data_IF_773765793044
#
_entry.id   IF_773765793044
#
_cell.length_a   1.000
_cell.length_b   1.000
_cell.length_c   1.000
_cell.angle_alpha   90.00
_cell.angle_beta   90.00
_cell.angle_gamma   90.00
#
_symmetry.space_group_name_H-M   'P 1'
#
loop_
_entity.id
_entity.type
_entity.pdbx_description
1 polymer ?
2 non-polymer ?
3 non-polymer ?
4 water ?
#
# COMPACT_ATOMS: atom_id res chain seq x y z
N UNK A 4 23.88 4.99 -13.88
CA UNK A 4 23.39 5.10 -12.47
C UNK A 4 24.58 5.09 -11.55
N UNK A 5 25.18 6.27 -11.29
CA UNK A 5 26.40 6.21 -10.48
C UNK A 5 26.08 5.59 -9.12
N UNK A 6 27.07 4.89 -8.55
CA UNK A 6 26.98 4.36 -7.19
C UNK A 6 26.59 5.50 -6.23
N UNK A 7 27.26 6.64 -6.41
CA UNK A 7 27.05 7.81 -5.56
C UNK A 7 26.62 8.96 -6.48
N UNK A 8 25.32 9.04 -6.80
CA UNK A 8 24.91 10.06 -7.77
C UNK A 8 24.99 11.49 -7.26
N UNK A 9 24.91 11.67 -5.95
CA UNK A 9 24.78 12.98 -5.35
C UNK A 9 23.52 13.69 -5.79
N UNK A 10 23.44 14.98 -5.45
CA UNK A 10 22.30 15.82 -5.83
C UNK A 10 22.71 17.28 -5.74
N UNK A 11 21.77 18.19 -5.99
CA UNK A 11 22.03 19.62 -5.84
C UNK A 11 20.70 20.30 -5.43
N UNK A 12 20.79 21.53 -4.91
CA UNK A 12 19.63 22.17 -4.27
C UNK A 12 18.55 22.64 -5.25
N UNK A 13 18.92 22.81 -6.53
CA UNK A 13 17.91 23.08 -7.55
C UNK A 13 16.97 21.85 -7.63
N UNK A 14 17.55 20.67 -7.73
CA UNK A 14 16.76 19.44 -7.79
C UNK A 14 15.99 19.19 -6.51
N UNK A 15 16.64 19.42 -5.36
CA UNK A 15 15.96 19.28 -4.06
C UNK A 15 14.68 20.18 -3.94
N UNK A 16 14.78 21.45 -4.32
CA UNK A 16 13.61 22.36 -4.27
C UNK A 16 12.61 22.27 -5.44
N UNK A 17 12.92 21.47 -6.48
CA UNK A 17 12.16 21.43 -7.72
C UNK A 17 10.73 20.93 -7.50
N UNK A 18 9.77 21.69 -8.03
CA UNK A 18 8.36 21.34 -7.91
C UNK A 18 7.79 21.16 -9.32
N UNK A 19 6.96 20.13 -9.54
CA UNK A 19 6.20 20.02 -10.77
C UNK A 19 5.09 21.07 -10.74
N UNK A 20 4.79 21.70 -11.91
CA UNK A 20 3.71 22.68 -11.92
C UNK A 20 2.34 21.99 -11.89
N UNK A 21 1.89 21.68 -10.67
CA UNK A 21 0.64 20.93 -10.40
C UNK A 21 -0.30 21.77 -9.54
N UNK A 22 -1.59 21.75 -9.89
CA UNK A 22 -2.65 22.39 -9.06
C UNK A 22 -3.10 21.46 -7.93
N UNK A 23 -2.35 21.52 -6.83
CA UNK A 23 -2.58 20.72 -5.65
C UNK A 23 -3.73 21.34 -4.85
N UNK A 24 -4.63 20.50 -4.35
CA UNK A 24 -5.72 20.96 -3.46
C UNK A 24 -5.88 20.05 -2.25
N UNK A 25 -6.49 20.58 -1.19
CA UNK A 25 -6.89 19.78 -0.04
C UNK A 25 -8.38 19.47 -0.05
N UNK A 26 -8.77 18.54 0.79
CA UNK A 26 -10.21 18.29 1.02
C UNK A 26 -10.93 19.56 1.52
N UNK A 27 -10.29 20.27 2.45
CA UNK A 27 -10.81 21.54 3.00
C UNK A 27 -11.03 22.60 1.92
N UNK A 28 -10.08 22.70 0.97
CA UNK A 28 -10.21 23.61 -0.19
C UNK A 28 -11.35 23.23 -1.11
N UNK A 29 -11.45 21.93 -1.40
CA UNK A 29 -12.60 21.45 -2.18
C UNK A 29 -13.92 21.81 -1.43
N UNK A 30 -14.00 21.49 -0.16
CA UNK A 30 -15.24 21.79 0.60
C UNK A 30 -15.56 23.29 0.58
N UNK A 31 -14.52 24.10 0.73
CA UNK A 31 -14.66 25.54 0.68
C UNK A 31 -15.27 25.97 -0.66
N UNK A 32 -14.80 25.37 -1.76
CA UNK A 32 -15.29 25.69 -3.12
C UNK A 32 -16.77 25.40 -3.34
N UNK A 33 -17.33 24.58 -2.45
CA UNK A 33 -18.73 24.10 -2.55
C UNK A 33 -19.67 24.77 -1.56
N UNK A 34 -19.19 25.78 -0.86
CA UNK A 34 -19.97 26.45 0.20
C UNK A 34 -21.22 27.08 -0.38
N UNK A 35 -22.38 26.76 0.22
CA UNK A 35 -23.66 27.30 -0.24
C UNK A 35 -24.29 26.51 -1.38
N UNK A 36 -23.54 25.61 -2.01
CA UNK A 36 -24.07 24.82 -3.11
C UNK A 36 -24.96 23.72 -2.60
N UNK A 37 -26.17 23.60 -3.17
CA UNK A 37 -27.16 22.64 -2.72
C UNK A 37 -26.66 21.21 -2.89
N UNK A 38 -27.27 20.25 -2.16
CA UNK A 38 -26.94 18.82 -2.36
C UNK A 38 -26.87 18.43 -3.86
N UNK A 39 -25.87 17.60 -4.20
CA UNK A 39 -25.66 17.17 -5.58
C UNK A 39 -25.16 15.74 -5.63
N UNK A 40 -25.05 15.18 -6.84
CA UNK A 40 -24.46 13.87 -7.08
C UNK A 40 -22.98 14.04 -7.28
N UNK A 41 -22.23 13.25 -6.53
CA UNK A 41 -20.78 13.16 -6.73
C UNK A 41 -20.42 11.70 -6.97
N UNK A 42 -19.27 11.46 -7.55
CA UNK A 42 -18.86 10.11 -7.88
C UNK A 42 -17.42 9.82 -7.56
N UNK A 43 -17.16 8.54 -7.30
CA UNK A 43 -15.82 8.00 -7.02
C UNK A 43 -15.51 6.80 -7.92
N UNK A 44 -14.32 6.84 -8.50
CA UNK A 44 -13.73 5.59 -9.00
C UNK A 44 -13.48 4.69 -7.77
N UNK A 45 -13.29 3.38 -7.94
CA UNK A 45 -13.06 2.49 -6.78
C UNK A 45 -11.59 2.24 -6.55
N UNK A 46 -10.94 1.54 -7.49
CA UNK A 46 -9.61 0.99 -7.27
C UNK A 46 -8.53 2.07 -7.30
N UNK A 47 -7.70 2.07 -6.28
CA UNK A 47 -6.72 3.12 -5.98
C UNK A 47 -7.32 4.53 -5.85
N UNK A 48 -8.63 4.62 -5.68
CA UNK A 48 -9.27 5.90 -5.42
C UNK A 48 -9.85 5.86 -4.03
N UNK A 49 -10.73 4.90 -3.77
CA UNK A 49 -11.26 4.74 -2.42
C UNK A 49 -10.72 3.49 -1.71
N UNK A 50 -10.36 2.45 -2.47
CA UNK A 50 -9.77 1.20 -1.91
C UNK A 50 -8.38 0.88 -2.52
N UNK A 51 -7.43 0.53 -1.67
CA UNK A 51 -6.20 -0.12 -2.12
C UNK A 51 -6.55 -1.58 -2.29
N UNK A 52 -6.90 -1.94 -3.52
CA UNK A 52 -7.46 -3.26 -3.86
C UNK A 52 -6.45 -4.17 -4.56
N UNK A 53 -5.24 -3.68 -4.75
CA UNK A 53 -4.11 -4.48 -5.22
C UNK A 53 -3.95 -5.88 -4.61
N UNK A 54 -4.25 -6.05 -3.30
CA UNK A 54 -4.15 -7.40 -2.70
C UNK A 54 -4.97 -8.46 -3.45
N UNK A 55 -6.23 -8.16 -3.76
CA UNK A 55 -7.08 -9.07 -4.55
C UNK A 55 -6.64 -9.24 -6.01
N UNK A 56 -6.17 -8.14 -6.62
CA UNK A 56 -5.65 -8.18 -7.98
C UNK A 56 -4.33 -8.96 -8.09
N UNK A 57 -3.45 -8.75 -7.11
CA UNK A 57 -2.22 -9.54 -6.95
C UNK A 57 -2.49 -11.05 -6.80
N UNK A 58 -3.39 -11.43 -5.88
CA UNK A 58 -3.77 -12.83 -5.76
C UNK A 58 -4.35 -13.43 -7.06
N UNK A 59 -5.19 -12.66 -7.77
CA UNK A 59 -5.82 -13.10 -9.01
C UNK A 59 -4.82 -13.31 -10.14
N UNK A 60 -3.88 -12.36 -10.28
CA UNK A 60 -2.76 -12.55 -11.22
C UNK A 60 -1.93 -13.82 -10.93
N UNK A 61 -1.53 -14.01 -9.68
CA UNK A 61 -0.80 -15.24 -9.29
C UNK A 61 -1.63 -16.51 -9.50
N UNK A 62 -2.91 -16.45 -9.11
CA UNK A 62 -3.84 -17.57 -9.23
C UNK A 62 -4.23 -17.92 -10.67
N UNK A 63 -4.60 -16.93 -11.48
CA UNK A 63 -5.22 -17.17 -12.79
C UNK A 63 -4.37 -16.89 -14.04
N UNK A 64 -3.36 -16.05 -13.93
CA UNK A 64 -2.43 -15.79 -15.04
C UNK A 64 -1.11 -15.18 -14.55
N UNK A 65 -0.24 -16.01 -13.94
CA UNK A 65 1.02 -15.56 -13.38
C UNK A 65 1.97 -14.86 -14.36
N UNK A 66 1.85 -15.19 -15.64
CA UNK A 66 2.74 -14.61 -16.65
C UNK A 66 2.07 -13.65 -17.64
N UNK A 67 0.81 -13.30 -17.39
CA UNK A 67 0.10 -12.37 -18.26
C UNK A 67 -0.98 -11.56 -17.52
N UNK A 68 -1.77 -10.84 -18.29
CA UNK A 68 -2.85 -10.04 -17.75
C UNK A 68 -4.20 -10.69 -18.06
N UNK A 69 -4.20 -11.94 -18.51
CA UNK A 69 -5.45 -12.63 -18.87
C UNK A 69 -6.42 -12.81 -17.71
N UNK A 70 -5.92 -12.75 -16.47
CA UNK A 70 -6.82 -12.84 -15.31
C UNK A 70 -7.88 -11.74 -15.36
N UNK A 71 -7.54 -10.60 -15.97
CA UNK A 71 -8.44 -9.45 -16.10
C UNK A 71 -9.57 -9.69 -17.08
N UNK A 72 -9.45 -10.75 -17.88
CA UNK A 72 -10.52 -11.17 -18.79
C UNK A 72 -11.14 -12.53 -18.39
N UNK A 73 -10.92 -12.93 -17.14
CA UNK A 73 -11.27 -14.26 -16.65
C UNK A 73 -12.42 -14.13 -15.65
N UNK A 74 -13.64 -14.55 -16.07
CA UNK A 74 -14.84 -14.42 -15.24
C UNK A 74 -14.68 -15.01 -13.85
N UNK A 75 -13.90 -16.09 -13.76
CA UNK A 75 -13.61 -16.76 -12.50
C UNK A 75 -12.93 -15.79 -11.52
N UNK A 76 -11.91 -15.05 -12.01
CA UNK A 76 -11.28 -14.01 -11.21
C UNK A 76 -12.31 -12.97 -10.72
N UNK A 77 -13.07 -12.37 -11.65
CA UNK A 77 -14.00 -11.32 -11.25
C UNK A 77 -15.02 -11.78 -10.22
N UNK A 78 -15.54 -12.99 -10.38
CA UNK A 78 -16.46 -13.54 -9.37
C UNK A 78 -15.83 -13.53 -7.99
N UNK A 79 -14.54 -13.92 -7.88
CA UNK A 79 -13.81 -13.86 -6.62
C UNK A 79 -13.64 -12.41 -6.13
N UNK A 80 -13.19 -11.54 -7.04
CA UNK A 80 -12.83 -10.14 -6.75
C UNK A 80 -14.00 -9.27 -6.24
N UNK A 81 -15.21 -9.53 -6.77
CA UNK A 81 -16.41 -8.73 -6.53
C UNK A 81 -17.30 -9.34 -5.47
N UNK A 82 -16.91 -10.52 -4.93
CA UNK A 82 -17.71 -11.21 -3.92
C UNK A 82 -16.99 -11.62 -2.65
N UNK A 83 -15.93 -10.88 -2.29
CA UNK A 83 -15.27 -11.12 -1.03
C UNK A 83 -13.82 -10.73 -0.93
N UNK A 84 -13.11 -10.68 -2.05
CA UNK A 84 -11.68 -10.33 -1.96
C UNK A 84 -11.43 -8.86 -1.57
N UNK A 85 -12.46 -8.02 -1.64
CA UNK A 85 -12.34 -6.66 -1.07
C UNK A 85 -12.35 -6.62 0.49
N UNK A 86 -12.60 -7.74 1.17
CA UNK A 86 -12.29 -7.79 2.61
C UNK A 86 -10.79 -7.57 2.88
N UNK A 87 -9.94 -7.77 1.86
CA UNK A 87 -8.49 -7.52 2.00
C UNK A 87 -8.07 -6.19 1.39
N UNK A 88 -9.02 -5.45 0.84
CA UNK A 88 -8.73 -4.12 0.28
C UNK A 88 -8.65 -3.12 1.42
N UNK A 89 -7.75 -2.16 1.32
CA UNK A 89 -7.49 -1.20 2.39
C UNK A 89 -8.08 0.16 2.01
N UNK A 90 -9.04 0.65 2.83
CA UNK A 90 -9.66 1.94 2.60
C UNK A 90 -8.63 3.05 2.67
N UNK A 91 -8.75 3.99 1.74
CA UNK A 91 -7.86 5.14 1.71
C UNK A 91 -8.46 6.26 2.56
N UNK A 92 -7.63 6.83 3.42
CA UNK A 92 -8.00 7.91 4.30
C UNK A 92 -8.44 9.14 3.54
N UNK A 93 -7.89 9.37 2.35
CA UNK A 93 -8.35 10.52 1.55
C UNK A 93 -9.83 10.33 1.20
N UNK A 94 -10.21 9.10 0.86
CA UNK A 94 -11.61 8.75 0.58
C UNK A 94 -12.55 8.88 1.78
N UNK A 95 -12.11 8.43 2.96
CA UNK A 95 -12.88 8.62 4.22
C UNK A 95 -13.20 10.09 4.43
N UNK A 96 -12.17 10.92 4.30
CA UNK A 96 -12.32 12.38 4.40
C UNK A 96 -13.30 12.97 3.37
N UNK A 97 -13.14 12.63 2.09
CA UNK A 97 -14.07 13.10 1.05
C UNK A 97 -15.48 12.57 1.20
N UNK A 98 -15.63 11.27 1.47
CA UNK A 98 -17.01 10.73 1.62
C UNK A 98 -17.70 11.40 2.84
N UNK A 99 -16.98 11.56 3.94
CA UNK A 99 -17.55 12.22 5.13
C UNK A 99 -17.99 13.63 4.80
N UNK A 100 -17.15 14.34 4.06
CA UNK A 100 -17.40 15.71 3.66
C UNK A 100 -18.66 15.84 2.78
N UNK A 101 -18.79 14.95 1.81
CA UNK A 101 -19.92 14.97 0.89
C UNK A 101 -21.20 14.49 1.55
N UNK A 102 -21.09 13.47 2.40
CA UNK A 102 -22.25 13.02 3.20
C UNK A 102 -22.77 14.17 4.10
N UNK A 103 -21.86 14.91 4.70
CA UNK A 103 -22.25 16.00 5.59
C UNK A 103 -22.97 17.11 4.79
N UNK A 104 -22.56 17.26 3.53
CA UNK A 104 -23.23 18.15 2.58
C UNK A 104 -24.64 17.65 2.17
N UNK A 105 -24.92 16.38 2.41
CA UNK A 105 -26.17 15.76 1.94
C UNK A 105 -26.07 15.36 0.48
N UNK A 106 -24.85 15.25 -0.04
CA UNK A 106 -24.67 14.80 -1.43
C UNK A 106 -25.03 13.32 -1.62
N UNK A 107 -25.47 12.99 -2.83
CA UNK A 107 -25.59 11.59 -3.27
C UNK A 107 -24.19 11.05 -3.61
N UNK A 108 -23.86 9.86 -3.11
CA UNK A 108 -22.55 9.25 -3.35
C UNK A 108 -22.72 8.11 -4.37
N UNK A 109 -21.98 8.22 -5.48
CA UNK A 109 -21.93 7.18 -6.53
C UNK A 109 -20.55 6.58 -6.68
N UNK A 110 -20.52 5.29 -7.00
CA UNK A 110 -19.29 4.58 -7.37
C UNK A 110 -19.42 4.03 -8.79
N UNK A 111 -18.44 4.40 -9.61
CA UNK A 111 -18.43 4.02 -11.02
C UNK A 111 -17.12 3.31 -11.33
N UNK A 112 -17.24 2.01 -11.55
CA UNK A 112 -16.09 1.15 -11.72
C UNK A 112 -16.00 0.55 -13.12
N UNK A 113 -14.76 0.39 -13.59
CA UNK A 113 -14.49 -0.34 -14.82
C UNK A 113 -14.23 -1.83 -14.62
N UNK A 114 -14.34 -2.32 -13.40
CA UNK A 114 -14.29 -3.77 -13.10
C UNK A 114 -15.34 -4.50 -13.93
N UNK A 115 -15.06 -5.75 -14.33
CA UNK A 115 -16.08 -6.52 -15.05
C UNK A 115 -17.27 -6.85 -14.16
N UNK A 116 -18.50 -6.75 -14.73
CA UNK A 116 -19.70 -7.10 -13.98
C UNK A 116 -19.80 -8.59 -13.73
N UNK A 117 -20.41 -8.93 -12.60
CA UNK A 117 -20.59 -10.32 -12.16
C UNK A 117 -22.05 -10.60 -11.84
N UNK A 118 -22.39 -11.88 -11.63
CA UNK A 118 -23.78 -12.27 -11.34
C UNK A 118 -24.28 -11.57 -10.05
N UNK A 119 -23.48 -11.67 -9.00
CA UNK A 119 -23.70 -10.93 -7.78
C UNK A 119 -22.44 -10.08 -7.48
N UNK A 120 -22.59 -9.11 -6.58
CA UNK A 120 -21.48 -8.30 -6.15
C UNK A 120 -21.71 -7.91 -4.70
N UNK A 121 -20.65 -7.94 -3.88
CA UNK A 121 -20.75 -7.49 -2.49
C UNK A 121 -19.94 -6.20 -2.22
N UNK A 122 -19.42 -5.60 -3.30
CA UNK A 122 -18.60 -4.39 -3.21
C UNK A 122 -19.42 -3.19 -2.69
N UNK A 123 -20.68 -3.03 -3.10
CA UNK A 123 -21.52 -1.94 -2.56
C UNK A 123 -21.58 -2.02 -1.02
N UNK A 124 -21.86 -3.21 -0.48
CA UNK A 124 -21.88 -3.40 0.98
C UNK A 124 -20.52 -3.08 1.60
N UNK A 125 -19.45 -3.61 1.02
CA UNK A 125 -18.11 -3.32 1.56
C UNK A 125 -17.85 -1.80 1.66
N UNK A 126 -18.23 -1.06 0.63
CA UNK A 126 -18.03 0.39 0.62
C UNK A 126 -18.92 1.12 1.61
N UNK A 127 -20.20 0.77 1.67
CA UNK A 127 -21.14 1.44 2.59
C UNK A 127 -20.74 1.20 4.06
N UNK A 128 -20.25 -0.01 4.33
CA UNK A 128 -19.77 -0.42 5.68
C UNK A 128 -18.46 0.25 6.08
N UNK A 129 -17.44 0.14 5.23
CA UNK A 129 -16.10 0.68 5.49
C UNK A 129 -16.12 2.19 5.62
N UNK A 130 -16.97 2.83 4.82
CA UNK A 130 -17.02 4.28 4.76
C UNK A 130 -18.22 4.89 5.46
N UNK A 131 -19.00 4.09 6.18
CA UNK A 131 -20.12 4.59 7.02
C UNK A 131 -21.06 5.50 6.25
N UNK A 132 -21.37 5.07 5.02
CA UNK A 132 -22.23 5.86 4.15
C UNK A 132 -23.69 5.54 4.52
N UNK A 133 -24.45 6.57 4.96
CA UNK A 133 -25.88 6.34 5.25
C UNK A 133 -26.69 5.87 4.01
N UNK A 134 -27.71 5.06 4.25
CA UNK A 134 -28.54 4.50 3.19
C UNK A 134 -29.06 5.56 2.22
N UNK A 135 -29.44 6.72 2.77
CA UNK A 135 -29.96 7.81 1.98
C UNK A 135 -28.90 8.40 1.00
N UNK A 136 -27.62 8.36 1.39
CA UNK A 136 -26.55 8.83 0.48
C UNK A 136 -25.93 7.74 -0.41
N UNK A 137 -26.14 6.48 -0.05
CA UNK A 137 -25.48 5.36 -0.75
C UNK A 137 -26.23 5.00 -2.03
N UNK A 138 -25.49 4.56 -3.05
CA UNK A 138 -26.09 4.05 -4.28
C UNK A 138 -25.32 2.81 -4.71
N UNK A 139 -26.04 1.83 -5.29
CA UNK A 139 -25.33 0.61 -5.75
C UNK A 139 -24.22 0.96 -6.74
N UNK A 140 -23.10 0.26 -6.60
CA UNK A 140 -21.98 0.41 -7.52
C UNK A 140 -22.43 0.26 -8.99
N UNK A 141 -21.93 1.16 -9.83
CA UNK A 141 -22.21 1.11 -11.26
C UNK A 141 -21.01 0.47 -11.95
N UNK A 142 -21.27 -0.56 -12.75
CA UNK A 142 -20.21 -1.19 -13.53
C UNK A 142 -20.31 -0.63 -14.97
N UNK A 143 -19.29 0.16 -15.33
CA UNK A 143 -19.25 0.88 -16.59
C UNK A 143 -18.26 0.20 -17.53
N UNK A 144 -18.48 0.31 -18.83
CA UNK A 144 -17.47 -0.19 -19.76
C UNK A 144 -17.99 -0.28 -21.18
N UNK A 145 -17.33 -1.10 -21.99
CA UNK A 145 -17.71 -1.11 -23.41
C UNK A 145 -18.27 -2.44 -23.94
N UNK A 146 -18.63 -3.34 -23.02
CA UNK A 146 -19.28 -4.60 -23.37
C UNK A 146 -20.72 -4.31 -23.86
N UNK A 147 -21.28 -5.18 -24.72
CA UNK A 147 -22.67 -5.00 -25.19
C UNK A 147 -23.63 -4.72 -24.04
N UNK A 148 -24.49 -3.72 -24.22
CA UNK A 148 -25.47 -3.35 -23.20
C UNK A 148 -24.97 -2.49 -22.03
N UNK A 149 -23.66 -2.22 -22.00
CA UNK A 149 -23.04 -1.38 -20.98
C UNK A 149 -23.05 0.07 -21.42
N UNK A 150 -22.84 0.99 -20.49
CA UNK A 150 -22.50 2.36 -20.81
C UNK A 150 -21.13 2.67 -20.24
N UNK A 151 -20.48 3.66 -20.86
CA UNK A 151 -19.14 4.11 -20.45
C UNK A 151 -19.25 4.92 -19.15
N UNK A 152 -18.12 5.11 -18.47
CA UNK A 152 -18.04 5.96 -17.28
C UNK A 152 -18.65 7.34 -17.54
N UNK A 153 -18.33 7.94 -18.69
CA UNK A 153 -18.90 9.20 -19.13
C UNK A 153 -20.41 9.27 -19.18
N UNK A 154 -21.00 8.26 -19.82
CA UNK A 154 -22.45 8.21 -19.97
C UNK A 154 -23.16 8.10 -18.64
N UNK A 155 -22.59 7.31 -17.71
CA UNK A 155 -23.14 7.20 -16.34
C UNK A 155 -23.04 8.50 -15.56
N UNK A 156 -21.91 9.21 -15.69
CA UNK A 156 -21.74 10.50 -15.03
C UNK A 156 -22.82 11.45 -15.54
N UNK A 157 -23.02 11.44 -16.87
CA UNK A 157 -24.11 12.20 -17.47
C UNK A 157 -25.49 11.77 -16.95
N UNK A 158 -25.71 10.46 -16.92
CA UNK A 158 -27.01 9.91 -16.50
C UNK A 158 -27.37 10.29 -15.06
N UNK A 159 -26.40 10.20 -14.15
CA UNK A 159 -26.65 10.46 -12.73
C UNK A 159 -26.45 11.94 -12.34
N UNK A 160 -26.24 12.80 -13.35
CA UNK A 160 -25.83 14.22 -13.14
C UNK A 160 -24.76 14.40 -12.07
N UNK A 161 -23.71 13.58 -12.20
CA UNK A 161 -22.56 13.67 -11.30
C UNK A 161 -21.73 14.90 -11.67
N UNK A 162 -21.58 15.81 -10.70
CA UNK A 162 -20.92 17.09 -10.92
C UNK A 162 -19.43 17.07 -10.60
N UNK A 163 -19.00 16.08 -9.82
CA UNK A 163 -17.57 15.96 -9.41
C UNK A 163 -17.25 14.47 -9.45
N UNK A 164 -16.17 14.10 -10.14
CA UNK A 164 -15.73 12.70 -10.18
C UNK A 164 -14.29 12.59 -9.71
N UNK A 165 -14.05 11.70 -8.75
CA UNK A 165 -12.71 11.52 -8.19
C UNK A 165 -12.13 10.24 -8.72
N UNK A 166 -10.88 10.25 -9.13
CA UNK A 166 -10.26 9.05 -9.72
C UNK A 166 -8.75 9.16 -9.80
N UNK A 167 -8.09 8.02 -9.91
CA UNK A 167 -6.63 8.00 -10.00
C UNK A 167 -6.12 7.88 -11.46
N UNK A 168 -6.94 7.33 -12.35
CA UNK A 168 -6.53 7.07 -13.73
C UNK A 168 -6.85 8.26 -14.65
N UNK A 169 -6.10 8.36 -15.77
CA UNK A 169 -6.38 9.40 -16.79
C UNK A 169 -7.84 9.32 -17.23
N UNK A 170 -8.34 8.10 -17.41
CA UNK A 170 -9.70 7.88 -17.92
C UNK A 170 -10.82 8.36 -17.03
N UNK A 171 -10.56 8.46 -15.74
CA UNK A 171 -11.50 9.02 -14.80
C UNK A 171 -11.62 10.52 -15.02
N UNK A 172 -10.47 11.17 -15.26
CA UNK A 172 -10.44 12.61 -15.47
C UNK A 172 -11.10 12.99 -16.79
N UNK A 173 -10.74 12.28 -17.86
CA UNK A 173 -11.31 12.54 -19.16
C UNK A 173 -12.81 12.23 -19.19
N UNK A 174 -13.23 11.16 -18.53
CA UNK A 174 -14.68 10.87 -18.41
C UNK A 174 -15.44 12.08 -17.88
N UNK A 175 -14.97 12.69 -16.80
CA UNK A 175 -15.60 13.87 -16.22
C UNK A 175 -15.54 15.06 -17.18
N UNK A 176 -14.36 15.32 -17.74
CA UNK A 176 -14.15 16.41 -18.72
C UNK A 176 -15.09 16.31 -19.93
N UNK A 177 -15.20 15.10 -20.50
CA UNK A 177 -16.08 14.84 -21.62
C UNK A 177 -17.53 15.30 -21.46
N UNK A 178 -18.01 15.30 -20.23
CA UNK A 178 -19.36 15.73 -19.97
C UNK A 178 -19.42 17.00 -19.15
N UNK A 179 -18.27 17.65 -18.98
CA UNK A 179 -18.23 18.92 -18.28
C UNK A 179 -18.37 18.82 -16.77
N UNK A 180 -18.05 17.66 -16.21
CA UNK A 180 -18.00 17.58 -14.74
C UNK A 180 -16.58 17.96 -14.24
N UNK A 181 -16.46 18.17 -12.93
CA UNK A 181 -15.18 18.47 -12.32
C UNK A 181 -14.44 17.18 -12.02
N UNK A 182 -13.39 16.93 -12.78
CA UNK A 182 -12.52 15.78 -12.57
C UNK A 182 -11.46 16.11 -11.56
N UNK A 183 -11.41 15.36 -10.46
CA UNK A 183 -10.39 15.57 -9.42
C UNK A 183 -9.52 14.31 -9.18
N UNK A 184 -8.19 14.47 -9.26
CA UNK A 184 -7.26 13.34 -9.26
C UNK A 184 -6.81 12.94 -7.83
N UNK A 185 -6.69 11.64 -7.61
CA UNK A 185 -6.17 11.03 -6.38
C UNK A 185 -4.92 10.23 -6.79
N UNK A 186 -3.85 10.36 -6.01
CA UNK A 186 -2.58 9.65 -6.25
C UNK A 186 -2.73 8.13 -6.07
N UNK A 187 -2.26 7.39 -7.04
CA UNK A 187 -2.14 5.93 -6.92
C UNK A 187 -0.89 5.64 -6.05
N UNK A 188 -1.06 4.82 -5.01
CA UNK A 188 0.04 4.44 -4.13
C UNK A 188 1.19 3.73 -4.88
N UNK A 189 2.43 3.96 -4.43
CA UNK A 189 3.58 3.41 -5.13
C UNK A 189 3.65 1.88 -5.06
N UNK A 190 2.97 1.30 -4.06
CA UNK A 190 2.94 -0.16 -3.90
C UNK A 190 1.72 -0.85 -4.58
N UNK A 191 0.93 -0.06 -5.31
CA UNK A 191 -0.09 -0.64 -6.20
C UNK A 191 0.56 -1.58 -7.22
N UNK A 192 -0.17 -2.63 -7.59
CA UNK A 192 0.29 -3.54 -8.63
C UNK A 192 -0.17 -3.10 -10.02
N UNK A 193 -0.97 -2.04 -10.07
CA UNK A 193 -1.41 -1.46 -11.34
C UNK A 193 -0.33 -0.45 -11.78
N UNK A 194 0.53 -0.88 -12.70
CA UNK A 194 1.69 -0.07 -13.15
C UNK A 194 1.75 0.10 -14.68
N UNK A 195 2.32 1.22 -15.19
CA UNK A 195 2.99 2.26 -14.40
C UNK A 195 2.01 3.24 -13.71
N UNK A 196 2.46 3.92 -12.65
CA UNK A 196 1.70 4.99 -11.98
C UNK A 196 1.34 6.04 -13.02
N UNK A 197 0.11 6.57 -12.96
CA UNK A 197 -0.25 7.69 -13.84
C UNK A 197 0.44 9.00 -13.43
N UNK A 198 0.49 9.93 -14.38
CA UNK A 198 0.97 11.28 -14.13
C UNK A 198 -0.24 12.09 -13.70
N UNK A 199 -0.46 12.07 -12.39
CA UNK A 199 -1.49 12.91 -11.77
C UNK A 199 -1.27 14.40 -12.10
N UNK A 200 -2.27 15.05 -12.67
CA UNK A 200 -2.15 16.47 -13.04
C UNK A 200 -1.83 16.62 -14.52
N UNK A 201 -1.76 15.50 -15.25
CA UNK A 201 -1.41 15.48 -16.69
C UNK A 201 -2.37 16.28 -17.60
N UNK A 202 -3.55 16.63 -17.07
CA UNK A 202 -4.52 17.40 -17.82
C UNK A 202 -4.79 18.78 -17.21
N UNK A 203 -3.89 19.22 -16.32
CA UNK A 203 -4.07 20.45 -15.55
C UNK A 203 -5.18 20.40 -14.51
N UNK A 204 -5.68 19.19 -14.22
CA UNK A 204 -6.73 19.01 -13.23
C UNK A 204 -6.19 19.20 -11.83
N UNK A 205 -7.10 19.42 -10.89
CA UNK A 205 -6.72 19.45 -9.46
C UNK A 205 -6.27 18.05 -9.01
N UNK A 206 -5.23 18.00 -8.18
CA UNK A 206 -4.78 16.76 -7.59
C UNK A 206 -4.82 16.93 -6.05
N UNK A 207 -5.48 16.02 -5.36
CA UNK A 207 -5.48 16.08 -3.90
C UNK A 207 -4.15 15.72 -3.22
N UNK A 208 -3.72 16.59 -2.32
CA UNK A 208 -2.47 16.35 -1.57
C UNK A 208 -2.59 15.07 -0.74
N UNK A 209 -1.46 14.36 -0.65
CA UNK A 209 -1.28 13.27 0.29
C UNK A 209 -2.30 12.17 0.11
N UNK A 210 -2.72 11.96 -1.15
CA UNK A 210 -3.87 11.13 -1.42
C UNK A 210 -3.49 9.70 -1.77
N UNK A 211 -2.21 9.37 -1.63
CA UNK A 211 -1.73 7.99 -1.81
C UNK A 211 -2.13 7.04 -0.65
N UNK A 212 -2.66 7.58 0.46
CA UNK A 212 -3.15 6.75 1.57
C UNK A 212 -4.52 7.18 2.16
N UNK B 4 -6.57 23.59 10.51
CA UNK B 4 -5.37 24.02 9.73
C UNK B 4 -5.74 25.15 8.80
N UNK B 5 -4.80 26.06 8.51
CA UNK B 5 -5.18 27.12 7.55
C UNK B 5 -5.64 26.52 6.23
N UNK B 6 -6.63 27.18 5.61
CA UNK B 6 -7.10 26.78 4.30
C UNK B 6 -5.97 26.81 3.25
N UNK B 7 -5.15 27.86 3.29
CA UNK B 7 -4.03 28.07 2.37
C UNK B 7 -2.75 28.28 3.16
N UNK B 8 -2.09 27.18 3.58
CA UNK B 8 -0.91 27.34 4.44
C UNK B 8 0.34 27.91 3.71
N UNK B 9 0.46 27.71 2.40
CA UNK B 9 1.64 28.23 1.73
C UNK B 9 2.89 27.41 2.08
N UNK B 10 4.06 27.86 1.59
CA UNK B 10 5.35 27.23 1.90
C UNK B 10 6.44 28.25 1.56
N UNK B 11 7.69 27.86 1.76
CA UNK B 11 8.86 28.66 1.30
C UNK B 11 9.99 27.71 0.80
N UNK B 12 11.01 28.26 0.16
CA UNK B 12 11.99 27.40 -0.50
C UNK B 12 13.01 26.77 0.48
N UNK B 13 13.17 27.35 1.66
CA UNK B 13 13.99 26.67 2.70
C UNK B 13 13.27 25.37 3.06
N UNK B 14 11.96 25.47 3.34
CA UNK B 14 11.15 24.27 3.60
C UNK B 14 11.10 23.25 2.46
N UNK B 15 10.97 23.72 1.22
CA UNK B 15 10.93 22.84 0.07
C UNK B 15 12.22 22.06 -0.10
N UNK B 16 13.35 22.69 0.18
CA UNK B 16 14.65 22.03 0.02
C UNK B 16 15.13 21.26 1.25
N UNK B 17 14.44 21.44 2.38
CA UNK B 17 14.95 21.02 3.69
C UNK B 17 15.06 19.48 3.75
N UNK B 18 16.21 18.98 4.22
CA UNK B 18 16.44 17.54 4.32
C UNK B 18 16.68 17.15 5.78
N UNK B 19 16.09 16.04 6.21
CA UNK B 19 16.44 15.48 7.51
C UNK B 19 17.86 14.93 7.39
N UNK B 20 18.67 15.02 8.47
CA UNK B 20 20.01 14.47 8.36
C UNK B 20 20.02 12.97 8.55
N UNK B 21 19.76 12.25 7.46
CA UNK B 21 19.62 10.80 7.44
C UNK B 21 20.72 10.24 6.52
N UNK B 22 21.40 9.18 6.98
CA UNK B 22 22.20 8.35 6.11
C UNK B 22 21.35 7.45 5.18
N UNK B 23 21.00 7.97 4.01
CA UNK B 23 20.29 7.23 2.99
C UNK B 23 21.27 6.39 2.17
N UNK B 24 20.88 5.15 1.85
CA UNK B 24 21.71 4.25 1.02
C UNK B 24 20.88 3.57 -0.09
N UNK B 25 21.54 3.12 -1.16
CA UNK B 25 20.91 2.26 -2.15
C UNK B 25 21.31 0.78 -1.94
N UNK B 26 20.59 -0.14 -2.57
CA UNK B 26 21.02 -1.55 -2.59
C UNK B 26 22.43 -1.69 -3.20
N UNK B 27 22.71 -0.93 -4.27
CA UNK B 27 24.03 -0.93 -4.92
C UNK B 27 25.12 -0.52 -3.96
N UNK B 28 24.85 0.50 -3.15
CA UNK B 28 25.84 0.95 -2.16
C UNK B 28 26.09 -0.09 -1.06
N UNK B 29 25.02 -0.76 -0.64
CA UNK B 29 25.16 -1.84 0.36
C UNK B 29 26.01 -2.96 -0.22
N UNK B 30 25.65 -3.41 -1.42
CA UNK B 30 26.41 -4.48 -2.10
C UNK B 30 27.90 -4.12 -2.23
N UNK B 31 28.19 -2.89 -2.65
CA UNK B 31 29.58 -2.41 -2.71
C UNK B 31 30.31 -2.46 -1.36
N UNK B 32 29.62 -2.05 -0.29
CA UNK B 32 30.23 -2.04 1.04
C UNK B 32 30.55 -3.44 1.53
N UNK B 33 29.92 -4.43 0.91
CA UNK B 33 30.15 -5.83 1.30
C UNK B 33 31.05 -6.55 0.29
N UNK B 34 31.49 -5.87 -0.77
CA UNK B 34 32.34 -6.52 -1.81
C UNK B 34 33.51 -7.29 -1.20
N UNK B 35 33.69 -8.53 -1.67
CA UNK B 35 34.78 -9.40 -1.20
C UNK B 35 34.59 -10.03 0.19
N UNK B 36 33.49 -9.69 0.86
CA UNK B 36 33.20 -10.31 2.14
C UNK B 36 32.62 -11.69 1.83
N UNK B 37 33.13 -12.72 2.52
CA UNK B 37 32.66 -14.07 2.28
C UNK B 37 31.22 -14.24 2.78
N UNK B 38 30.53 -15.32 2.33
CA UNK B 38 29.17 -15.63 2.79
C UNK B 38 28.99 -15.50 4.30
N UNK B 39 27.89 -14.86 4.69
CA UNK B 39 27.51 -14.72 6.09
C UNK B 39 25.99 -14.91 6.24
N UNK B 40 25.50 -15.03 7.47
CA UNK B 40 24.07 -15.02 7.74
C UNK B 40 23.55 -13.58 7.72
N UNK B 41 22.44 -13.34 7.04
CA UNK B 41 21.74 -12.05 7.15
C UNK B 41 20.26 -12.33 7.45
N UNK B 42 19.54 -11.34 7.95
CA UNK B 42 18.14 -11.52 8.27
C UNK B 42 17.21 -10.40 7.86
N UNK B 43 15.93 -10.75 7.70
CA UNK B 43 14.88 -9.82 7.31
C UNK B 43 13.72 -9.97 8.27
N UNK B 44 13.20 -8.84 8.72
CA UNK B 44 11.86 -8.73 9.21
C UNK B 44 10.90 -9.05 8.06
N UNK B 45 9.68 -9.50 8.38
CA UNK B 45 8.71 -9.78 7.31
C UNK B 45 7.79 -8.58 7.03
N UNK B 46 7.04 -8.16 8.02
CA UNK B 46 5.93 -7.26 7.76
C UNK B 46 6.35 -5.82 7.51
N UNK B 47 5.96 -5.30 6.34
CA UNK B 47 6.38 -3.98 5.87
C UNK B 47 7.88 -3.88 5.57
N UNK B 48 8.56 -5.03 5.50
CA UNK B 48 9.98 -5.08 5.15
C UNK B 48 10.13 -5.86 3.83
N UNK B 49 9.60 -7.07 3.81
CA UNK B 49 9.51 -7.83 2.55
C UNK B 49 8.07 -7.98 2.00
N UNK B 50 7.07 -7.98 2.87
CA UNK B 50 5.66 -8.11 2.47
C UNK B 50 4.78 -6.97 2.94
N UNK B 51 4.09 -6.33 2.02
CA UNK B 51 2.95 -5.52 2.39
C UNK B 51 1.79 -6.45 2.80
N UNK B 52 1.78 -6.82 4.08
CA UNK B 52 0.80 -7.78 4.66
C UNK B 52 -0.37 -7.12 5.37
N UNK B 53 -0.46 -5.78 5.32
CA UNK B 53 -1.65 -5.08 5.83
C UNK B 53 -3.03 -5.63 5.40
N UNK B 54 -3.16 -6.16 4.16
CA UNK B 54 -4.44 -6.78 3.75
C UNK B 54 -4.95 -7.81 4.76
N UNK B 55 -4.07 -8.75 5.16
CA UNK B 55 -4.43 -9.82 6.10
C UNK B 55 -4.58 -9.32 7.53
N UNK B 56 -3.77 -8.34 7.95
CA UNK B 56 -3.95 -7.72 9.27
C UNK B 56 -5.24 -6.91 9.35
N UNK B 57 -5.55 -6.22 8.25
CA UNK B 57 -6.80 -5.46 8.14
C UNK B 57 -8.02 -6.38 8.17
N UNK B 58 -8.00 -7.47 7.39
CA UNK B 58 -9.05 -8.51 7.51
C UNK B 58 -9.18 -9.11 8.92
N UNK B 59 -8.05 -9.34 9.57
CA UNK B 59 -8.06 -9.90 10.92
C UNK B 59 -8.69 -8.97 11.95
N UNK B 60 -8.30 -7.70 11.88
CA UNK B 60 -8.85 -6.68 12.75
C UNK B 60 -10.38 -6.68 12.58
N UNK B 61 -10.82 -6.53 11.33
CA UNK B 61 -12.25 -6.45 11.01
C UNK B 61 -13.09 -7.69 11.39
N UNK B 62 -12.50 -8.86 11.20
CA UNK B 62 -13.13 -10.13 11.48
C UNK B 62 -13.18 -10.40 12.99
N UNK B 63 -12.06 -10.13 13.67
CA UNK B 63 -11.86 -10.60 15.04
C UNK B 63 -11.96 -9.56 16.17
N UNK B 64 -11.69 -8.29 15.88
CA UNK B 64 -11.71 -7.24 16.92
C UNK B 64 -11.86 -5.84 16.32
N UNK B 65 -13.00 -5.58 15.65
CA UNK B 65 -13.18 -4.31 14.97
C UNK B 65 -12.94 -3.06 15.85
N UNK B 66 -13.19 -3.19 17.15
CA UNK B 66 -13.04 -2.06 18.12
C UNK B 66 -11.69 -1.95 18.79
N UNK B 67 -10.81 -2.95 18.62
CA UNK B 67 -9.60 -3.02 19.44
C UNK B 67 -8.41 -3.68 18.74
N UNK B 68 -7.33 -3.88 19.49
CA UNK B 68 -6.14 -4.60 18.99
C UNK B 68 -6.10 -6.06 19.46
N UNK B 69 -7.22 -6.54 20.00
CA UNK B 69 -7.28 -7.89 20.60
C UNK B 69 -6.95 -9.00 19.60
N UNK B 70 -7.27 -8.79 18.32
CA UNK B 70 -6.93 -9.78 17.24
C UNK B 70 -5.44 -10.22 17.21
N UNK B 71 -4.52 -9.32 17.57
CA UNK B 71 -3.09 -9.61 17.56
C UNK B 71 -2.67 -10.58 18.68
N UNK B 72 -3.56 -10.79 19.66
CA UNK B 72 -3.37 -11.83 20.66
C UNK B 72 -4.38 -12.98 20.52
N UNK B 73 -5.10 -13.03 19.39
CA UNK B 73 -6.03 -14.12 19.10
C UNK B 73 -5.37 -15.23 18.24
N UNK B 74 -5.21 -16.46 18.80
CA UNK B 74 -4.66 -17.61 18.06
C UNK B 74 -5.45 -17.98 16.80
N UNK B 75 -6.77 -17.72 16.79
CA UNK B 75 -7.62 -17.96 15.62
C UNK B 75 -7.18 -17.02 14.48
N UNK B 76 -6.84 -15.77 14.81
CA UNK B 76 -6.25 -14.87 13.82
C UNK B 76 -4.90 -15.33 13.23
N UNK B 77 -3.95 -15.60 14.11
CA UNK B 77 -2.63 -16.06 13.65
C UNK B 77 -2.74 -17.31 12.78
N UNK B 78 -3.63 -18.23 13.14
CA UNK B 78 -3.81 -19.44 12.32
C UNK B 78 -4.25 -19.08 10.90
N UNK B 79 -5.11 -18.06 10.76
CA UNK B 79 -5.45 -17.56 9.43
C UNK B 79 -4.34 -16.80 8.75
N UNK B 80 -3.71 -15.90 9.49
CA UNK B 80 -2.64 -15.06 8.96
C UNK B 80 -1.43 -15.86 8.43
N UNK B 81 -1.08 -16.93 9.11
CA UNK B 81 0.13 -17.71 8.80
C UNK B 81 -0.08 -18.87 7.85
N UNK B 82 -1.31 -19.13 7.47
CA UNK B 82 -1.63 -20.30 6.64
C UNK B 82 -2.42 -19.98 5.37
N UNK B 83 -2.32 -18.74 4.88
CA UNK B 83 -2.95 -18.43 3.59
C UNK B 83 -3.30 -16.98 3.30
N UNK B 84 -3.50 -16.14 4.31
CA UNK B 84 -3.75 -14.72 4.05
C UNK B 84 -2.58 -13.96 3.41
N UNK B 85 -1.35 -14.50 3.52
CA UNK B 85 -0.22 -13.92 2.78
C UNK B 85 -0.29 -14.14 1.27
N UNK B 86 -1.27 -14.91 0.80
CA UNK B 86 -1.62 -14.91 -0.63
C UNK B 86 -2.03 -13.51 -1.15
N UNK B 87 -2.55 -12.68 -0.23
CA UNK B 87 -2.93 -11.30 -0.53
C UNK B 87 -1.86 -10.26 -0.17
N UNK B 88 -0.72 -10.71 0.39
CA UNK B 88 0.38 -9.81 0.75
C UNK B 88 1.20 -9.46 -0.50
N UNK B 89 1.54 -8.18 -0.65
CA UNK B 89 2.24 -7.68 -1.85
C UNK B 89 3.73 -7.57 -1.57
N UNK B 90 4.55 -8.42 -2.26
CA UNK B 90 5.99 -8.34 -2.15
C UNK B 90 6.54 -6.93 -2.45
N UNK B 91 7.49 -6.49 -1.62
CA UNK B 91 8.18 -5.23 -1.85
C UNK B 91 9.37 -5.39 -2.79
N UNK B 92 9.44 -4.49 -3.77
CA UNK B 92 10.59 -4.41 -4.71
C UNK B 92 11.95 -4.28 -4.05
N UNK B 93 12.05 -3.49 -2.97
CA UNK B 93 13.31 -3.34 -2.23
C UNK B 93 13.80 -4.71 -1.73
N UNK B 94 12.85 -5.54 -1.31
CA UNK B 94 13.13 -6.87 -0.82
C UNK B 94 13.55 -7.82 -1.92
N UNK B 95 12.89 -7.76 -3.08
CA UNK B 95 13.33 -8.52 -4.26
C UNK B 95 14.78 -8.23 -4.58
N UNK B 96 15.13 -6.93 -4.58
CA UNK B 96 16.49 -6.45 -4.86
C UNK B 96 17.52 -6.84 -3.79
N UNK B 97 17.20 -6.59 -2.52
CA UNK B 97 18.02 -7.07 -1.39
C UNK B 97 18.23 -8.59 -1.41
N UNK B 98 17.16 -9.36 -1.59
CA UNK B 98 17.27 -10.83 -1.48
C UNK B 98 18.09 -11.40 -2.68
N UNK B 99 17.81 -10.92 -3.89
CA UNK B 99 18.65 -11.27 -5.06
C UNK B 99 20.13 -10.98 -4.80
N UNK B 100 20.43 -9.83 -4.22
CA UNK B 100 21.82 -9.43 -3.93
C UNK B 100 22.51 -10.36 -2.91
N UNK B 101 21.77 -10.73 -1.87
CA UNK B 101 22.30 -11.63 -0.83
C UNK B 101 22.48 -13.06 -1.32
N UNK B 102 21.63 -13.49 -2.25
CA UNK B 102 21.77 -14.80 -2.86
C UNK B 102 23.03 -14.75 -3.75
N UNK B 103 23.13 -13.69 -4.54
CA UNK B 103 24.35 -13.41 -5.33
C UNK B 103 25.65 -13.57 -4.49
N UNK B 104 25.61 -13.02 -3.27
CA UNK B 104 26.74 -13.06 -2.34
C UNK B 104 26.99 -14.43 -1.72
N UNK B 105 26.01 -15.32 -1.85
CA UNK B 105 26.07 -16.67 -1.22
C UNK B 105 25.70 -16.63 0.27
N UNK B 106 24.97 -15.59 0.66
CA UNK B 106 24.58 -15.41 2.05
C UNK B 106 23.44 -16.36 2.47
N UNK B 107 23.48 -16.80 3.73
CA UNK B 107 22.37 -17.50 4.36
C UNK B 107 21.31 -16.48 4.73
N UNK B 108 20.06 -16.71 4.33
CA UNK B 108 18.96 -15.75 4.52
C UNK B 108 17.91 -16.22 5.54
N UNK B 109 17.72 -15.42 6.59
CA UNK B 109 16.75 -15.72 7.64
C UNK B 109 15.63 -14.68 7.68
N UNK B 110 14.44 -15.13 8.06
CA UNK B 110 13.31 -14.21 8.31
C UNK B 110 12.94 -14.30 9.79
N UNK B 111 12.96 -13.16 10.47
CA UNK B 111 12.66 -13.10 11.92
C UNK B 111 11.49 -12.16 12.17
N UNK B 112 10.38 -12.75 12.56
CA UNK B 112 9.08 -12.09 12.63
C UNK B 112 8.49 -12.08 14.05
N UNK B 113 7.86 -10.96 14.41
CA UNK B 113 7.13 -10.84 15.69
C UNK B 113 5.76 -11.49 15.64
N UNK B 114 5.39 -12.05 14.49
CA UNK B 114 4.17 -12.83 14.40
C UNK B 114 4.22 -13.97 15.39
N UNK B 115 3.08 -14.35 15.94
CA UNK B 115 3.03 -15.50 16.85
C UNK B 115 3.18 -16.83 16.12
N UNK B 116 3.85 -17.80 16.79
CA UNK B 116 3.98 -19.15 16.26
C UNK B 116 2.63 -19.86 16.16
N UNK B 117 2.43 -20.65 15.11
CA UNK B 117 1.18 -21.40 14.96
C UNK B 117 1.49 -22.90 14.78
N UNK B 118 0.44 -23.74 14.76
CA UNK B 118 0.59 -25.19 14.59
C UNK B 118 1.29 -25.55 13.27
N UNK B 119 0.91 -24.85 12.21
CA UNK B 119 1.50 -25.01 10.86
C UNK B 119 1.65 -23.58 10.29
N UNK B 120 2.44 -23.44 9.23
CA UNK B 120 2.65 -22.13 8.61
C UNK B 120 3.07 -22.33 7.17
N UNK B 121 2.58 -21.49 6.26
CA UNK B 121 2.95 -21.58 4.85
C UNK B 121 3.73 -20.32 4.44
N UNK B 122 4.11 -19.53 5.45
CA UNK B 122 4.79 -18.28 5.21
C UNK B 122 6.17 -18.51 4.56
N UNK B 123 6.93 -19.47 5.08
CA UNK B 123 8.23 -19.87 4.51
C UNK B 123 8.16 -20.18 3.03
N UNK B 124 7.15 -20.97 2.64
CA UNK B 124 6.91 -21.28 1.23
C UNK B 124 6.55 -20.05 0.38
N UNK B 125 5.64 -19.21 0.89
CA UNK B 125 5.28 -17.94 0.24
C UNK B 125 6.53 -17.09 -0.05
N UNK B 126 7.45 -17.03 0.92
CA UNK B 126 8.68 -16.22 0.81
C UNK B 126 9.67 -16.84 -0.17
N UNK B 127 9.94 -18.12 0.00
CA UNK B 127 10.84 -18.85 -0.91
C UNK B 127 10.37 -18.75 -2.39
N UNK B 128 9.08 -18.93 -2.59
CA UNK B 128 8.38 -18.85 -3.86
C UNK B 128 8.41 -17.45 -4.49
N UNK B 129 7.91 -16.46 -3.75
CA UNK B 129 7.74 -15.10 -4.28
C UNK B 129 9.10 -14.45 -4.60
N UNK B 130 10.08 -14.75 -3.76
CA UNK B 130 11.40 -14.15 -3.89
C UNK B 130 12.45 -15.05 -4.55
N UNK B 131 12.03 -16.18 -5.10
CA UNK B 131 12.92 -17.11 -5.84
C UNK B 131 14.17 -17.46 -5.04
N UNK B 132 13.96 -17.86 -3.80
CA UNK B 132 15.08 -18.14 -2.92
C UNK B 132 15.43 -19.63 -3.04
N UNK B 133 16.69 -19.94 -3.45
CA UNK B 133 17.13 -21.34 -3.60
C UNK B 133 17.12 -22.04 -2.26
N UNK B 134 16.92 -23.35 -2.29
CA UNK B 134 16.95 -24.16 -1.05
C UNK B 134 18.12 -23.84 -0.13
N UNK B 135 19.33 -23.75 -0.66
CA UNK B 135 20.49 -23.58 0.22
C UNK B 135 20.55 -22.24 0.97
N UNK B 136 20.05 -21.16 0.37
CA UNK B 136 20.03 -19.85 1.05
C UNK B 136 18.86 -19.67 2.01
N UNK B 137 17.78 -20.43 1.77
CA UNK B 137 16.53 -20.30 2.48
C UNK B 137 16.62 -21.02 3.82
N UNK B 138 15.96 -20.44 4.81
CA UNK B 138 15.82 -21.02 6.14
C UNK B 138 14.36 -20.87 6.62
N UNK B 139 13.86 -21.82 7.43
CA UNK B 139 12.47 -21.64 7.86
C UNK B 139 12.28 -20.37 8.67
N UNK B 140 11.13 -19.71 8.48
CA UNK B 140 10.84 -18.43 9.16
C UNK B 140 10.87 -18.68 10.67
N UNK B 141 11.50 -17.75 11.39
CA UNK B 141 11.54 -17.77 12.86
C UNK B 141 10.40 -16.87 13.40
N UNK B 142 9.40 -17.48 14.02
CA UNK B 142 8.28 -16.74 14.63
C UNK B 142 8.67 -16.47 16.07
N UNK B 143 9.28 -15.31 16.29
CA UNK B 143 9.79 -14.92 17.58
C UNK B 143 8.69 -14.44 18.50
N UNK B 144 7.57 -13.99 17.93
CA UNK B 144 6.42 -13.57 18.71
C UNK B 144 6.58 -12.15 19.23
N UNK B 145 5.61 -11.71 20.03
CA UNK B 145 5.53 -10.34 20.55
C UNK B 145 5.35 -10.45 22.05
N UNK B 146 6.28 -9.89 22.80
CA UNK B 146 6.20 -9.91 24.26
C UNK B 146 6.69 -8.57 24.76
N UNK B 147 5.76 -7.62 25.00
CA UNK B 147 6.08 -6.28 25.50
C UNK B 147 7.11 -6.31 26.61
N UNK B 148 8.13 -5.45 26.51
CA UNK B 148 9.19 -5.45 27.56
C UNK B 148 10.37 -6.27 27.14
N UNK B 149 10.26 -6.98 26.02
CA UNK B 149 11.40 -7.77 25.52
C UNK B 149 11.49 -7.69 24.00
N UNK B 150 12.71 -7.48 23.50
CA UNK B 150 12.92 -7.64 22.09
C UNK B 150 13.13 -9.13 21.83
N UNK B 151 12.07 -9.80 21.37
CA UNK B 151 12.14 -11.25 21.10
C UNK B 151 13.05 -11.62 19.91
N UNK B 152 13.49 -10.64 19.15
CA UNK B 152 14.32 -10.90 17.96
C UNK B 152 15.81 -11.03 18.26
N UNK B 153 16.28 -10.31 19.27
CA UNK B 153 17.70 -10.18 19.55
C UNK B 153 18.40 -11.52 19.78
N UNK B 154 17.80 -12.39 20.61
CA UNK B 154 18.33 -13.73 20.90
C UNK B 154 18.53 -14.55 19.62
N UNK B 155 17.59 -14.43 18.70
CA UNK B 155 17.61 -15.13 17.42
C UNK B 155 18.71 -14.61 16.48
N UNK B 156 18.92 -13.29 16.46
CA UNK B 156 20.00 -12.70 15.67
C UNK B 156 21.35 -13.21 16.19
N UNK B 157 21.44 -13.35 17.51
CA UNK B 157 22.63 -13.89 18.17
C UNK B 157 22.82 -15.37 17.84
N UNK B 158 21.76 -16.17 18.01
CA UNK B 158 21.82 -17.60 17.77
C UNK B 158 22.19 -17.96 16.32
N UNK B 159 21.69 -17.20 15.35
CA UNK B 159 21.97 -17.49 13.94
C UNK B 159 23.19 -16.77 13.36
N UNK B 160 23.92 -16.06 14.23
CA UNK B 160 25.05 -15.19 13.85
C UNK B 160 24.71 -14.24 12.68
N UNK B 161 23.51 -13.65 12.74
CA UNK B 161 23.08 -12.68 11.72
C UNK B 161 23.86 -11.37 11.85
N UNK B 162 24.48 -10.93 10.75
CA UNK B 162 25.40 -9.80 10.76
C UNK B 162 24.82 -8.54 10.18
N UNK B 163 23.74 -8.69 9.41
CA UNK B 163 22.96 -7.56 8.88
C UNK B 163 21.51 -7.92 9.08
N UNK B 164 20.70 -6.99 9.60
CA UNK B 164 19.25 -7.18 9.74
C UNK B 164 18.46 -6.02 9.13
N UNK B 165 17.56 -6.33 8.20
CA UNK B 165 16.63 -5.36 7.59
C UNK B 165 15.26 -5.34 8.26
N UNK B 166 14.75 -4.15 8.55
CA UNK B 166 13.43 -3.98 9.19
C UNK B 166 12.86 -2.56 9.11
N UNK B 167 11.54 -2.44 9.23
CA UNK B 167 10.88 -1.13 9.23
C UNK B 167 10.67 -0.57 10.65
N UNK B 168 10.70 -1.45 11.64
CA UNK B 168 10.41 -1.04 13.03
C UNK B 168 11.67 -0.73 13.84
N UNK B 169 11.52 0.20 14.81
CA UNK B 169 12.57 0.49 15.77
C UNK B 169 13.13 -0.77 16.41
N UNK B 170 12.28 -1.74 16.75
CA UNK B 170 12.72 -3.04 17.34
C UNK B 170 13.60 -3.87 16.44
N UNK B 171 13.48 -3.68 15.12
CA UNK B 171 14.34 -4.38 14.18
C UNK B 171 15.73 -3.79 14.25
N UNK B 172 15.80 -2.47 14.28
CA UNK B 172 17.08 -1.78 14.31
C UNK B 172 17.79 -2.03 15.65
N UNK B 173 17.07 -1.90 16.75
CA UNK B 173 17.71 -2.12 18.07
C UNK B 173 18.00 -3.61 18.37
N UNK B 174 17.29 -4.53 17.71
CA UNK B 174 17.70 -5.94 17.79
C UNK B 174 19.09 -6.16 17.19
N UNK B 175 19.33 -5.53 16.03
CA UNK B 175 20.66 -5.54 15.40
C UNK B 175 21.72 -4.87 16.28
N UNK B 176 21.36 -3.73 16.86
CA UNK B 176 22.28 -3.03 17.75
C UNK B 176 22.61 -3.88 18.99
N UNK B 177 21.60 -4.56 19.52
CA UNK B 177 21.76 -5.43 20.71
C UNK B 177 22.85 -6.46 20.52
N UNK B 178 23.03 -6.94 19.29
CA UNK B 178 23.97 -8.02 19.02
C UNK B 178 25.21 -7.55 18.24
N UNK B 179 25.35 -6.24 18.05
CA UNK B 179 26.47 -5.71 17.27
C UNK B 179 26.35 -5.94 15.76
N UNK B 180 25.14 -6.23 15.28
CA UNK B 180 24.93 -6.49 13.86
C UNK B 180 24.63 -5.16 13.17
N UNK B 181 24.67 -5.14 11.84
CA UNK B 181 24.37 -3.91 11.11
C UNK B 181 22.86 -3.82 10.84
N UNK B 182 22.19 -2.86 11.47
CA UNK B 182 20.78 -2.70 11.26
C UNK B 182 20.51 -1.72 10.14
N UNK B 183 19.69 -2.14 9.18
CA UNK B 183 19.34 -1.30 8.02
C UNK B 183 17.83 -1.10 7.92
N UNK B 184 17.40 0.16 7.81
CA UNK B 184 15.97 0.52 7.84
C UNK B 184 15.34 0.49 6.46
N UNK B 185 14.15 -0.12 6.43
CA UNK B 185 13.21 -0.07 5.30
C UNK B 185 12.01 0.83 5.67
N UNK B 186 11.61 1.71 4.77
CA UNK B 186 10.42 2.53 4.98
C UNK B 186 9.12 1.73 4.99
N UNK B 187 8.35 1.86 6.08
CA UNK B 187 6.98 1.39 6.09
C UNK B 187 6.10 2.25 5.14
N UNK B 188 5.28 1.61 4.29
CA UNK B 188 4.45 2.36 3.33
C UNK B 188 3.39 3.15 4.07
N UNK B 189 2.98 4.28 3.50
CA UNK B 189 2.01 5.16 4.18
C UNK B 189 0.57 4.61 4.21
N UNK B 190 0.27 3.64 3.35
CA UNK B 190 -1.01 2.96 3.37
C UNK B 190 -1.02 1.69 4.23
N UNK B 191 0.04 1.45 4.99
CA UNK B 191 0.05 0.35 5.96
C UNK B 191 -1.00 0.65 7.07
N UNK B 192 -1.64 -0.40 7.59
CA UNK B 192 -2.57 -0.24 8.72
C UNK B 192 -1.81 -0.18 10.07
N UNK B 193 -0.51 -0.42 10.03
CA UNK B 193 0.34 -0.38 11.21
C UNK B 193 0.85 1.04 11.38
N UNK B 194 0.22 1.76 12.30
CA UNK B 194 0.40 3.21 12.50
C UNK B 194 0.60 3.50 14.00
N UNK B 195 1.34 4.60 14.35
CA UNK B 195 1.99 5.54 13.43
C UNK B 195 3.17 4.92 12.68
N UNK B 196 3.52 5.52 11.55
CA UNK B 196 4.78 5.18 10.84
C UNK B 196 5.99 5.45 11.75
N UNK B 197 6.96 4.52 11.78
CA UNK B 197 8.17 4.78 12.57
C UNK B 197 9.02 5.93 12.03
N UNK B 198 9.81 6.52 12.92
CA UNK B 198 10.82 7.48 12.49
C UNK B 198 12.09 6.75 11.98
N UNK B 199 12.12 6.46 10.67
CA UNK B 199 13.30 5.90 10.01
C UNK B 199 14.53 6.82 10.14
N UNK B 200 15.67 6.27 10.54
CA UNK B 200 16.88 7.08 10.78
C UNK B 200 17.04 7.52 12.22
N UNK B 201 16.07 7.21 13.07
CA UNK B 201 16.07 7.69 14.46
C UNK B 201 17.21 7.16 15.33
N UNK B 202 17.90 6.11 14.89
CA UNK B 202 19.08 5.60 15.62
C UNK B 202 20.43 5.91 14.95
N UNK B 203 20.44 6.80 13.95
CA UNK B 203 21.64 7.04 13.13
C UNK B 203 21.91 5.93 12.14
N UNK B 204 20.97 4.99 12.02
CA UNK B 204 21.11 3.85 11.09
C UNK B 204 20.91 4.27 9.62
N UNK B 205 21.48 3.47 8.72
CA UNK B 205 21.21 3.56 7.28
C UNK B 205 19.74 3.35 6.93
N UNK B 206 19.25 4.14 6.00
CA UNK B 206 17.88 3.92 5.54
C UNK B 206 17.92 3.77 4.03
N UNK B 207 17.26 2.75 3.51
CA UNK B 207 17.29 2.49 2.06
C UNK B 207 16.28 3.40 1.35
N UNK B 208 16.79 4.09 0.34
CA UNK B 208 16.01 4.99 -0.48
C UNK B 208 14.90 4.20 -1.15
N UNK B 209 13.75 4.86 -1.31
CA UNK B 209 12.60 4.38 -2.07
C UNK B 209 12.07 3.02 -1.64
N UNK B 210 12.24 2.70 -0.36
CA UNK B 210 12.02 1.35 0.13
C UNK B 210 10.60 1.10 0.62
N UNK B 211 9.70 2.04 0.31
CA UNK B 211 8.28 1.93 0.65
C UNK B 211 7.48 1.00 -0.26
N UNK B 212 8.09 0.58 -1.39
CA UNK B 212 7.44 -0.30 -2.39
C UNK B 212 8.42 -1.37 -2.94
#
# INVERSE_FOLDING_TARGET
SSPSPLNPGTNVARLAEQAPIHWVSVAQIENSLAGRPPMAVGFDIDDTVLFSSPGFWRGKKTFSPESEDYLKNPVFWEKMNNGWDEFSIPKEVARQLIDMHVRRGDAIFFVTGRSPTKTETVSKTLADNFHIPATNMNPVIFAGDKPGQNTKSQWLQDKNIRIFYGDSDNDITAARDVGARGIRILRASNSTYKPLPQAGAFGEEVIVNSEY
SSPSPLNPGTNVARLAEQAPIHWVSVAQIENSLAGRPPMAVGFDIDDTVLFSSPGFWRGKKTFSPESEDYLKNPVFWEKMNNGWDEFSIPKEVARQLIDMHVRRGDAIFFVTGRSPTKTETVSKTLADNFHIPATNMNPVIFAGDKPGQNTKSQWLQDKNIRIFYGDSDNDITAARDVGARGIRILRASNSTYKPLPQAGAFGEEVIVNSEY
#
